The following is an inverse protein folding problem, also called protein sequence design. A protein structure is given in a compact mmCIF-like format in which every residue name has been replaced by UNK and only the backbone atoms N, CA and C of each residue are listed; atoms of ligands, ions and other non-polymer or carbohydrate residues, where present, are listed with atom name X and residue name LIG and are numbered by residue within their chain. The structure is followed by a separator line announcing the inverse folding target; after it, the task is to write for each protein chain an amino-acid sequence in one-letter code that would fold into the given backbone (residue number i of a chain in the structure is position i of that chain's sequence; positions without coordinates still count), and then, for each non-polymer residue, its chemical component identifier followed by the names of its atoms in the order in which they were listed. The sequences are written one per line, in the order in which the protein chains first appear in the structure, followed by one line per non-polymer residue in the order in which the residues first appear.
data_IF_027797029584
#
_entry.id   IF_027797029584
#
_cell.length_a   1.000
_cell.length_b   1.000
_cell.length_c   1.000
_cell.angle_alpha   90.00
_cell.angle_beta   90.00
_cell.angle_gamma   90.00
#
_symmetry.space_group_name_H-M   'P 1'
#
loop_
_entity.id
_entity.type
_entity.pdbx_description
1 polymer ?
#
# COMPACT_ATOMS: atom_id res chain seq x y z
N UNK A 1 5.45 -10.60 -24.89
CA UNK A 1 4.46 -9.68 -25.47
C UNK A 1 3.68 -9.66 -23.75
N UNK A 2 3.46 -10.82 -23.51
CA UNK A 2 3.01 -11.52 -21.94
C UNK A 2 3.66 -10.85 -21.00
N UNK A 3 5.20 -10.38 -20.63
CA UNK A 3 5.75 -9.52 -19.47
C UNK A 3 5.38 -8.37 -19.59
N UNK A 4 5.10 -7.43 -20.79
CA UNK A 4 4.39 -6.70 -20.63
C UNK A 4 3.16 -5.95 -20.25
N UNK A 5 2.77 -7.11 -20.52
CA UNK A 5 0.32 -7.32 -20.09
C UNK A 5 0.84 -7.31 -18.68
N UNK A 6 1.75 -8.86 -18.17
CA UNK A 6 1.87 -8.89 -15.84
C UNK A 6 1.91 -7.39 -15.65
N UNK A 7 3.34 -6.84 -16.08
CA UNK A 7 3.43 -5.63 -15.53
C UNK A 7 2.38 -4.40 -15.52
N UNK A 8 1.67 -4.39 -16.53
CA UNK A 8 0.81 -3.55 -16.80
C UNK A 8 -0.27 -3.55 -15.58
N UNK A 9 -1.36 -5.22 -15.38
CA UNK A 9 -1.54 -5.87 -14.54
C UNK A 9 -1.39 -5.48 -12.91
N UNK A 10 -0.04 -5.73 -13.16
CA UNK A 10 0.23 -5.08 -11.29
C UNK A 10 0.75 -3.94 -11.41
N UNK A 11 0.44 -3.17 -11.97
CA UNK A 11 0.82 -1.50 -12.04
C UNK A 11 -0.91 -1.09 -11.59
N UNK A 12 -1.88 -1.94 -12.14
CA UNK A 12 -3.30 -1.11 -11.70
C UNK A 12 -3.68 -1.92 -10.14
N UNK A 13 -3.32 -3.39 -10.28
CA UNK A 13 -3.38 -3.35 -8.85
C UNK A 13 -2.45 -2.71 -7.55
N UNK A 14 -1.57 -2.83 -8.00
CA UNK A 14 -0.94 -1.88 -6.70
C UNK A 14 -1.75 -0.28 -6.55
N UNK A 15 -2.00 0.48 -7.37
CA UNK A 15 -3.39 1.23 -7.82
C UNK A 15 -3.99 1.41 -7.07
N UNK A 16 -5.10 0.32 -7.44
CA UNK A 16 -5.98 0.13 -6.95
C UNK A 16 -6.25 -0.36 -5.42
N UNK A 17 -4.95 -0.52 -4.71
CA UNK A 17 -4.87 -0.81 -3.66
C UNK A 17 -4.36 0.37 -2.21
N UNK A 18 -3.79 1.31 -3.29
CA UNK A 18 -3.65 2.73 -2.84
C UNK A 18 -4.58 3.47 -2.44
N UNK A 19 -5.30 2.81 -3.81
CA UNK A 19 -6.92 4.23 -3.75
C UNK A 19 -7.31 3.51 -2.31
N UNK A 20 -7.50 2.03 -2.12
CA UNK A 20 -8.23 1.43 -1.01
C UNK A 20 -7.84 1.58 0.23
N UNK A 21 -6.61 1.90 0.79
CA UNK A 21 -5.71 2.08 2.03
C UNK A 21 -5.82 3.53 2.01
N UNK A 22 -6.05 4.56 1.14
CA UNK A 22 -6.35 5.81 1.19
C UNK A 22 -7.55 6.32 2.01
N UNK A 23 -8.83 5.32 1.22
CA UNK A 23 -10.14 5.62 1.44
C UNK A 23 -10.45 4.92 2.70
N UNK A 24 -10.06 3.75 3.15
CA UNK A 24 -10.46 3.31 4.15
C UNK A 24 -9.76 3.24 5.01
N UNK A 25 -8.46 3.78 5.51
CA UNK A 25 -7.52 3.71 6.52
C UNK A 25 -6.88 5.14 6.50
N UNK A 26 -6.44 5.80 5.65
CA UNK A 26 -5.84 7.11 5.99
C UNK A 26 -7.08 8.13 6.24
N UNK A 27 -7.96 8.00 5.10
CA UNK A 27 -9.09 9.56 5.35
C UNK A 27 -9.67 9.28 6.68
N UNK A 28 -9.82 8.13 7.30
CA UNK A 28 -10.52 7.75 8.71
C UNK A 28 -9.87 7.24 10.10
N UNK A 29 -8.46 7.89 9.49
CA UNK A 29 -7.56 7.54 10.60
C UNK A 29 -7.67 9.30 11.66
N UNK A 30 -7.35 9.22 13.03
CA UNK A 30 -7.24 10.41 13.50
C UNK A 30 -6.01 11.70 12.75
N UNK A 31 -5.85 12.26 12.05
CA UNK A 31 -4.69 13.44 12.07
C UNK A 31 -4.16 13.85 13.09
N UNK A 32 -4.06 13.76 14.20
CA UNK A 32 -3.30 14.22 15.38
C UNK A 32 -2.50 12.82 15.63
N UNK A 33 -3.46 12.10 15.84
CA UNK A 33 -2.87 11.10 17.02
C UNK A 33 -2.48 9.65 15.76
N UNK A 34 -2.92 9.63 14.71
CA UNK A 34 -2.54 8.87 13.54
C UNK A 34 -3.32 7.55 14.35
N UNK A 35 -4.72 7.01 15.29
CA UNK A 35 -5.13 6.32 15.32
C UNK A 35 -6.89 5.99 14.82
N UNK A 36 -6.78 4.59 14.28
CA UNK A 36 -7.96 4.35 13.71
C UNK A 36 -9.08 4.13 14.85
N UNK A 37 -10.31 4.66 15.11
CA UNK A 37 -11.32 4.41 16.30
C UNK A 37 -11.91 3.50 15.87
N UNK A 38 -13.04 2.54 17.22
CA UNK A 38 -13.56 1.64 17.18
C UNK A 38 -14.86 1.85 15.63
N UNK A 39 -15.25 1.35 15.20
CA UNK A 39 -16.42 1.19 14.38
C UNK A 39 -17.74 0.91 15.05
N UNK A 40 -17.33 0.22 16.32
CA UNK A 40 -18.37 -0.06 17.17
C UNK A 40 -19.66 0.67 17.26
N UNK A 41 -21.08 0.97 17.50
CA UNK A 41 -21.79 1.81 18.14
C UNK A 41 -21.32 1.79 19.63
N UNK A 42 -21.23 3.27 19.55
CA UNK A 42 -21.34 3.41 21.16
C UNK A 42 -19.66 3.18 21.71
N UNK A 43 -18.84 3.13 20.87
CA UNK A 43 -17.35 2.85 21.31
C UNK A 43 -16.31 3.70 20.40
N UNK A 44 -16.61 4.75 19.55
CA UNK A 44 -15.86 5.38 18.70
C UNK A 44 -15.14 6.50 19.14
N UNK A 45 -15.05 6.64 20.49
CA UNK A 45 -13.99 6.68 21.28
C UNK A 45 -12.59 6.50 21.65
N UNK A 46 -12.80 4.99 21.43
CA UNK A 46 -11.57 4.15 21.63
C UNK A 46 -11.02 3.57 20.62
N UNK A 47 -10.09 3.49 20.12
CA UNK A 47 -8.72 3.07 19.76
C UNK A 47 -8.01 1.65 19.95
N UNK A 48 -8.50 0.69 19.24
CA UNK A 48 -7.87 -0.77 19.59
C UNK A 48 -6.59 -1.50 18.85
N UNK A 49 -5.99 -1.62 19.70
CA UNK A 49 -4.24 -1.54 19.17
C UNK A 49 -4.58 -2.96 18.21
N UNK A 50 -5.18 -3.49 18.40
CA UNK A 50 -5.40 -5.06 17.26
C UNK A 50 -5.46 -4.26 15.89
N UNK A 51 -6.71 -3.47 15.63
CA UNK A 51 -7.49 -2.48 14.21
C UNK A 51 -6.06 -1.96 14.02
N UNK A 52 -5.61 -0.79 14.84
CA UNK A 52 -4.39 -0.18 14.00
C UNK A 52 -3.55 -0.89 13.46
N UNK A 53 -2.95 -1.88 14.27
CA UNK A 53 -2.08 -2.78 14.31
C UNK A 53 -1.77 -3.78 12.79
N UNK A 54 -2.97 -3.64 12.18
CA UNK A 54 -3.35 -4.57 11.02
C UNK A 54 -3.85 -3.41 10.16
N UNK A 55 -4.02 -2.14 10.75
CA UNK A 55 -4.06 -0.74 9.45
C UNK A 55 -2.78 -0.83 9.21
N UNK A 56 -2.02 -0.68 10.12
CA UNK A 56 -0.63 -0.18 9.79
C UNK A 56 0.42 -0.87 8.95
N UNK A 57 -0.06 -2.32 9.07
CA UNK A 57 0.48 -3.63 8.77
C UNK A 57 -0.16 -3.31 6.66
N UNK A 58 -1.14 -3.24 6.68
CA UNK A 58 -1.65 -3.12 5.11
C UNK A 58 -1.13 -1.81 4.20
N UNK A 59 -0.66 -0.98 5.07
CA UNK A 59 0.10 0.69 4.69
C UNK A 59 1.06 -0.47 4.70
N UNK A 60 2.11 -0.40 5.44
CA UNK A 60 3.61 -1.07 5.59
C UNK A 60 3.86 -2.30 4.35
N UNK A 61 2.96 -3.14 4.58
CA UNK A 61 2.86 -4.26 3.01
C UNK A 61 2.97 -3.69 1.55
N UNK A 62 2.10 -2.79 1.49
CA UNK A 62 1.92 -1.79 0.20
C UNK A 62 2.97 -1.09 -0.07
N UNK A 63 3.56 0.09 0.93
CA UNK A 63 5.16 -0.18 0.57
C UNK A 63 5.84 -0.32 0.11
N UNK A 64 6.36 -1.98 0.95
CA UNK A 64 7.20 -2.69 0.23
C UNK A 64 6.85 -3.47 -0.86
N UNK A 65 5.78 -3.67 -1.19
CA UNK A 65 5.60 -3.50 -2.41
C UNK A 65 6.04 -3.21 -3.76
N UNK A 66 5.62 -1.50 -3.46
CA UNK A 66 6.28 -0.67 -4.42
C UNK A 66 7.53 -0.18 -4.51
N UNK A 67 8.19 -0.61 -2.92
CA UNK A 67 9.81 -0.43 -3.06
C UNK A 67 10.28 -1.73 -3.92
N UNK A 68 9.71 -2.71 -4.00
CA UNK A 68 10.38 -4.32 -4.43
C UNK A 68 9.86 -3.99 -5.87
N UNK A 69 9.50 -3.16 -6.64
CA UNK A 69 9.12 -3.04 -8.23
C UNK A 69 9.68 -1.90 -8.35
N UNK A 70 10.30 -1.22 -7.35
CA UNK A 70 10.93 -0.05 -8.19
C UNK A 70 12.33 -0.56 -8.42
N UNK A 71 12.88 -1.37 -7.10
CA UNK A 71 14.77 -2.45 -7.44
C UNK A 71 14.64 -3.21 -8.80
N UNK A 72 13.27 -4.08 -9.00
CA UNK A 72 12.90 -4.96 -10.08
C UNK A 72 13.26 -3.94 -11.35
N UNK A 73 12.61 -2.74 -11.49
CA UNK A 73 12.60 -1.91 -12.93
C UNK A 73 13.94 -1.03 -13.10
N UNK A 74 14.84 -0.82 -11.94
CA UNK A 74 16.12 -0.32 -11.90
C UNK A 74 17.07 -1.44 -12.19
N UNK A 75 17.13 -2.85 -11.58
CA UNK A 75 18.07 -3.43 -11.92
C UNK A 75 17.63 -3.97 -13.24
N UNK A 76 16.12 -3.77 -13.81
CA UNK A 76 16.07 -4.07 -15.96
C UNK A 76 16.78 -3.11 -16.14
N UNK A 77 16.61 -1.91 -15.99
CA UNK A 77 17.16 -0.54 -16.81
C UNK A 77 18.46 -1.10 -17.30
N UNK A 78 19.39 -1.40 -15.40
CA UNK A 78 20.66 -1.23 -15.85
C UNK A 78 21.27 -2.32 -16.70
N UNK A 79 20.73 -3.53 -16.83
CA UNK A 79 20.41 -4.79 -17.71
C UNK A 79 20.47 -4.57 -19.34
N UNK A 80 19.69 -3.63 -19.38
CA UNK A 80 19.66 -3.02 -20.84
C UNK A 80 21.15 -2.10 -21.17
N UNK A 81 21.33 -1.46 -20.54
CA UNK A 81 22.41 -0.25 -20.56
C UNK A 81 23.95 -1.08 -20.92
N UNK A 82 23.77 -2.45 -20.52
CA UNK A 82 25.07 -3.16 -20.51
C UNK A 82 24.97 -4.16 -21.82
N UNK A 83 23.53 -4.23 -22.17
CA UNK A 83 23.47 -5.02 -23.77
C UNK A 83 23.92 -3.86 -25.23
N UNK A 84 23.99 -2.79 -24.97
CA UNK A 84 23.97 -1.31 -26.26
C UNK A 84 25.91 -2.40 -26.64
#
# INVERSE_FOLDING_TARGET
MQIKQDQMDIHHKLEYYTRLVYRTILDTMDPVTGLFASTLTNMTDHAWVRDNVYAVHAIWGLSLAYHKRTELEEDRRKAYELDQ
#
